data_IF_626637640215
#
_entry.id   IF_626637640215
#
_cell.length_a   1.000
_cell.length_b   1.000
_cell.length_c   1.000
_cell.angle_alpha   90.00
_cell.angle_beta   90.00
_cell.angle_gamma   90.00
#
_symmetry.space_group_name_H-M   'P 1'
#
loop_
_entity.id
_entity.type
_entity.pdbx_description
1 polymer ?
#
# COMPACT_ATOMS: atom_id res chain seq x y z
N UNK A 1 13.77 19.32 -2.63
CA UNK A 1 12.35 18.81 -1.60
C UNK A 1 12.27 17.42 -2.33
N UNK A 2 12.92 16.41 -1.99
CA UNK A 2 11.96 15.57 -2.89
C UNK A 2 10.73 14.86 -2.37
N UNK A 3 9.70 15.21 -3.25
CA UNK A 3 8.34 14.29 -2.91
C UNK A 3 7.70 13.21 -2.85
N UNK A 4 7.50 12.60 -1.79
CA UNK A 4 7.29 11.09 -1.49
C UNK A 4 6.23 11.11 -3.04
N UNK A 5 6.68 10.00 -3.69
CA UNK A 5 5.61 9.92 -4.57
C UNK A 5 5.05 8.54 -5.04
N UNK A 6 4.18 8.78 -5.54
CA UNK A 6 3.02 7.38 -5.71
C UNK A 6 3.43 6.99 -6.82
N UNK A 7 3.86 5.60 -7.37
CA UNK A 7 4.23 4.75 -8.55
C UNK A 7 3.22 3.73 -8.55
N UNK A 8 2.27 3.81 -10.17
CA UNK A 8 1.49 2.80 -10.24
C UNK A 8 2.19 1.44 -10.50
N UNK A 9 1.72 0.86 -9.75
CA UNK A 9 1.90 -0.94 -10.18
C UNK A 9 1.26 -1.68 -10.45
N UNK A 10 1.25 -3.06 -10.98
CA UNK A 10 0.78 -4.12 -11.64
C UNK A 10 -0.43 -4.81 -10.33
N UNK A 11 -2.05 -4.24 -10.62
CA UNK A 11 -2.40 -4.81 -9.23
C UNK A 11 -2.88 -6.37 -9.09
N UNK A 12 -2.35 -7.55 -10.57
CA UNK A 12 -2.70 -8.63 -10.08
C UNK A 12 -1.71 -9.25 -9.55
N UNK A 13 -0.57 -8.28 -9.90
CA UNK A 13 0.79 -8.95 -9.27
C UNK A 13 0.71 -8.65 -7.69
N UNK A 14 0.38 -7.29 -7.27
CA UNK A 14 0.38 -6.65 -6.01
C UNK A 14 -0.75 -7.73 -5.24
N UNK A 15 -2.06 -8.47 -5.45
CA UNK A 15 -2.93 -8.83 -5.42
C UNK A 15 -2.05 -10.77 -5.01
N UNK A 16 -1.35 -11.41 -5.84
CA UNK A 16 -0.43 -12.15 -5.57
C UNK A 16 0.39 -12.46 -4.58
N UNK A 17 1.39 -11.36 -4.09
CA UNK A 17 2.14 -10.83 -3.42
C UNK A 17 1.71 -10.62 -1.95
N UNK A 18 0.23 -10.12 -2.58
CA UNK A 18 -0.30 -10.11 -0.88
C UNK A 18 -0.54 -11.50 -0.16
N UNK A 19 -1.14 -12.09 -1.46
CA UNK A 19 -1.76 -13.63 -1.00
C UNK A 19 0.03 -14.40 -0.01
N UNK A 20 0.77 -13.73 -0.62
CA UNK A 20 2.08 -14.59 -0.68
C UNK A 20 2.36 -14.47 0.91
N UNK A 21 2.35 -12.64 0.98
CA UNK A 21 2.74 -12.18 2.43
C UNK A 21 1.70 -12.79 3.37
N UNK A 22 0.49 -12.82 3.33
CA UNK A 22 -0.69 -13.01 3.95
C UNK A 22 -0.34 -14.25 4.65
N UNK A 23 0.17 -15.50 3.47
CA UNK A 23 0.88 -16.63 4.08
C UNK A 23 2.11 -16.94 4.96
N UNK A 24 2.87 -15.72 5.02
CA UNK A 24 4.19 -15.42 5.51
C UNK A 24 3.64 -14.80 6.75
N UNK A 25 2.75 -14.13 7.25
CA UNK A 25 2.10 -13.24 8.27
C UNK A 25 2.78 -11.70 8.08
N UNK A 26 3.37 -11.83 6.71
CA UNK A 26 3.79 -10.25 6.54
C UNK A 26 3.21 -9.08 5.75
N UNK A 27 1.58 -9.78 5.70
CA UNK A 27 0.81 -8.61 5.50
C UNK A 27 0.23 -7.83 6.15
N UNK A 28 0.11 -6.59 6.00
CA UNK A 28 -0.40 -5.72 7.41
C UNK A 28 -1.71 -4.79 6.86
N UNK A 29 -2.55 -5.21 6.88
CA UNK A 29 -4.10 -4.57 6.37
C UNK A 29 -4.16 -3.18 7.31
N UNK A 30 -4.76 -2.40 7.01
CA UNK A 30 -5.78 -1.59 8.14
C UNK A 30 -6.77 -1.67 9.32
N UNK A 31 -7.04 -2.85 9.08
CA UNK A 31 -8.06 -3.59 9.87
C UNK A 31 -7.42 -4.07 11.25
N UNK A 32 -5.87 -4.31 11.04
CA UNK A 32 -4.64 -4.77 11.89
C UNK A 32 -4.54 -2.96 12.46
N UNK A 33 -5.45 -2.45 13.07
CA UNK A 33 -5.07 -0.88 13.35
C UNK A 33 -3.90 -0.75 13.82
N UNK A 34 -3.22 -2.22 15.32
CA UNK A 34 -1.76 -1.85 15.87
C UNK A 34 -0.19 -2.68 14.85
N UNK A 35 -0.27 -3.27 14.14
CA UNK A 35 0.26 -3.41 13.14
C UNK A 35 0.97 -2.25 12.00
N UNK A 36 -0.29 -2.03 11.61
CA UNK A 36 -0.40 -0.40 10.60
C UNK A 36 0.10 0.65 11.08
N UNK A 37 -0.42 0.64 12.23
CA UNK A 37 -0.01 1.79 13.21
C UNK A 37 1.32 2.26 13.50
N UNK A 38 1.90 0.71 13.88
CA UNK A 38 3.49 0.79 13.59
C UNK A 38 4.17 1.02 12.25
N UNK A 39 3.50 0.48 11.38
CA UNK A 39 4.85 -0.06 10.21
C UNK A 39 4.54 1.64 9.59
N UNK A 40 3.49 2.73 9.48
CA UNK A 40 3.35 4.08 9.21
C UNK A 40 4.26 4.95 9.89
N UNK A 41 4.23 4.18 11.34
CA UNK A 41 5.16 5.26 11.86
C UNK A 41 6.48 5.30 11.50
N UNK A 42 6.95 3.95 11.58
CA UNK A 42 8.79 3.25 11.64
C UNK A 42 8.72 3.82 10.16
N UNK A 43 8.15 3.57 9.36
CA UNK A 43 8.36 3.92 7.63
C UNK A 43 7.95 5.55 7.37
N UNK A 44 7.55 6.30 8.01
CA UNK A 44 7.02 7.56 7.95
C UNK A 44 5.85 7.60 6.62
N UNK A 45 5.28 6.57 6.84
CA UNK A 45 4.37 6.80 5.64
C UNK A 45 3.27 7.79 6.02
N UNK A 46 2.37 7.97 4.58
CA UNK A 46 1.65 9.64 4.96
C UNK A 46 0.54 8.81 4.24
N UNK A 47 0.00 7.53 5.55
CA UNK A 47 -1.46 7.20 5.00
C UNK A 47 -2.04 8.02 4.52
N UNK A 48 -2.58 9.13 5.00
CA UNK A 48 -3.69 9.94 4.71
C UNK A 48 -3.35 10.50 3.16
N UNK A 49 -2.24 10.63 3.23
CA UNK A 49 -1.70 11.12 1.60
C UNK A 49 -2.40 10.27 0.32
N UNK A 50 -1.89 8.98 1.00
CA UNK A 50 -1.74 7.91 0.31
C UNK A 50 -2.91 7.45 -0.20
N UNK A 51 -4.40 7.62 0.88
CA UNK A 51 -5.64 7.04 0.78
C UNK A 51 -6.22 8.40 -0.09
N UNK A 52 -5.91 9.62 -0.20
CA UNK A 52 -6.13 10.67 -0.97
C UNK A 52 -5.91 10.56 -2.06
N UNK A 53 -4.98 10.59 -2.61
CA UNK A 53 -4.08 9.97 -4.24
C UNK A 53 -4.87 8.90 -4.63
N UNK A 54 -5.46 7.64 -3.43
CA UNK A 54 -6.05 6.49 -4.39
C UNK A 54 -7.63 7.24 -4.37
N UNK A 55 -8.28 7.80 -3.69
CA UNK A 55 -9.20 9.11 -3.94
C UNK A 55 -9.81 9.54 -5.53
N UNK A 56 -8.42 10.52 -5.69
CA UNK A 56 -8.52 10.95 -7.35
C UNK A 56 -8.21 10.09 -7.97
N UNK A 57 -7.33 9.13 -7.98
CA UNK A 57 -6.83 7.97 -8.80
C UNK A 57 -7.96 7.05 -9.40
N UNK A 58 -8.48 6.53 -8.41
CA UNK A 58 -9.92 5.65 -8.80
C UNK A 58 -10.74 5.85 -8.44
N UNK A 59 -11.65 5.61 -10.21
CA UNK A 59 -12.54 6.28 -10.18
C UNK A 59 -13.88 4.98 -8.95
N UNK A 60 -13.80 4.22 -8.84
CA UNK A 60 -15.16 4.10 -7.85
C UNK A 60 -14.69 4.83 -6.41
N UNK A 61 -13.88 5.04 -6.12
CA UNK A 61 -13.71 6.13 -5.08
C UNK A 61 -13.24 5.44 -3.81
N UNK A 62 -13.40 3.56 -4.07
CA UNK A 62 -13.16 3.41 -2.46
C UNK A 62 -11.53 2.86 -2.05
N UNK A 63 -10.74 3.84 -2.25
CA UNK A 63 -9.04 2.68 -1.97
C UNK A 63 -8.96 1.80 -0.98
N UNK A 64 -8.27 0.78 -0.98
CA UNK A 64 -7.28 0.54 0.23
C UNK A 64 -6.51 0.01 0.43
N UNK A 65 -5.70 0.00 1.31
CA UNK A 65 -4.56 0.20 1.58
C UNK A 65 -3.89 -0.60 2.12
N UNK A 66 -3.21 -1.27 1.95
CA UNK A 66 -1.97 -2.66 2.46
C UNK A 66 -0.69 -2.26 2.35
N UNK A 67 -0.22 -3.15 3.15
CA UNK A 67 1.36 -2.63 3.58
C UNK A 67 2.32 -4.37 3.77
N UNK A 68 3.05 -4.44 2.73
CA UNK A 68 3.75 -6.09 2.83
C UNK A 68 5.11 -5.74 3.33
N UNK A 69 5.46 -6.44 3.96
CA UNK A 69 6.70 -6.56 5.13
C UNK A 69 6.77 -8.10 4.89
N UNK A 70 7.81 -8.39 4.09
CA UNK A 70 8.42 -10.00 3.63
C UNK A 70 10.22 -10.15 3.84
N UNK A 71 10.68 -9.33 3.58
CA UNK A 71 12.01 -9.15 3.29
C UNK A 71 11.97 -9.10 1.60
N UNK A 72 11.02 -8.81 0.30
CA UNK A 72 10.65 -8.99 -1.03
C UNK A 72 11.06 -7.75 -1.55
N UNK A 73 11.26 -7.68 -2.75
CA UNK A 73 10.98 -6.75 -4.06
C UNK A 73 9.58 -5.49 -3.46
N UNK A 74 8.56 -6.01 -2.88
CA UNK A 74 7.07 -6.16 -2.82
C UNK A 74 7.16 -5.10 -1.81
N UNK A 75 8.20 -5.48 -0.95
CA UNK A 75 7.99 -4.71 0.49
C UNK A 75 7.67 -2.99 0.37
N UNK A 76 6.82 -2.57 1.13
CA UNK A 76 6.35 -1.23 0.94
C UNK A 76 4.65 -1.21 1.25
N UNK A 77 4.36 0.18 1.12
CA UNK A 77 3.49 0.51 1.41
C UNK A 77 2.22 0.64 -0.28
N UNK A 78 0.92 0.30 -0.12
CA UNK A 78 0.24 0.14 -1.23
C UNK A 78 -1.49 0.97 -1.11
N UNK A 79 -1.67 1.40 -2.41
CA UNK A 79 -3.19 1.77 -2.12
C UNK A 79 -3.52 1.04 -3.10
N UNK A 80 -4.71 0.74 -3.41
CA UNK A 80 -5.14 -0.41 -4.68
C UNK A 80 -6.77 0.15 -4.59
N UNK A 81 -7.30 -0.73 -5.71
CA UNK A 81 -8.94 -0.80 -5.64
C UNK A 81 -9.22 -2.07 -6.49
N UNK A 82 -10.07 -2.95 -5.97
CA UNK A 82 -10.92 -4.17 -6.41
C UNK A 82 -11.39 -3.60 -7.66
N UNK A 83 -12.27 -2.73 -7.58
CA UNK A 83 -13.23 -1.72 -8.40
C UNK A 83 -12.40 -1.32 -9.81
N UNK A 84 -11.56 -0.69 -9.28
CA UNK A 84 -10.64 -0.53 -10.90
C UNK A 84 -10.12 -1.35 -11.08
N UNK A 85 -9.44 -2.56 -10.26
CA UNK A 85 -7.92 -3.28 -10.98
C UNK A 85 -6.73 -2.72 -11.04
N UNK A 86 -6.74 -1.60 -9.89
CA UNK A 86 -5.77 -0.44 -10.17
C UNK A 86 -5.18 -0.29 -8.56
N UNK A 87 -3.39 -0.36 -8.93
CA UNK A 87 -2.57 -0.29 -7.54
C UNK A 87 -1.64 0.88 -7.46
N UNK A 88 -1.29 1.37 -6.34
CA UNK A 88 -0.32 1.86 -6.52
C UNK A 88 0.72 1.78 -4.83
N UNK A 89 2.07 2.23 -5.55
CA UNK A 89 3.20 2.05 -4.71
C UNK A 89 3.60 2.99 -3.65
N UNK A 90 3.52 3.64 -2.70
CA UNK A 90 4.14 4.52 -1.86
C UNK A 90 5.82 4.32 -2.14
N UNK A 91 6.46 5.70 -2.13
CA UNK A 91 8.07 5.70 -2.30
C UNK A 91 8.21 6.87 -2.00
N UNK A 92 8.55 6.52 -0.88
CA UNK A 92 9.38 7.71 0.50
C UNK A 92 10.39 8.11 -0.49
N UNK A 93 10.34 8.94 -0.70
CA UNK A 93 12.12 10.26 -1.04
C UNK A 93 13.22 10.11 0.08
N UNK A 94 13.91 9.42 -0.27
CA UNK A 94 14.92 9.36 0.90
C UNK A 94 15.78 10.40 0.72
#
# INVERSE_FOLDING_TARGET
>A
MAQARVVEVDYYQLVDNMKRASNAKGLIETTDKKRWKAYITEKNIQDIKLEAFGKVKFMAGKPRLAAIETGSSWDGCYVYSHEDEAAMKWEASG
#
